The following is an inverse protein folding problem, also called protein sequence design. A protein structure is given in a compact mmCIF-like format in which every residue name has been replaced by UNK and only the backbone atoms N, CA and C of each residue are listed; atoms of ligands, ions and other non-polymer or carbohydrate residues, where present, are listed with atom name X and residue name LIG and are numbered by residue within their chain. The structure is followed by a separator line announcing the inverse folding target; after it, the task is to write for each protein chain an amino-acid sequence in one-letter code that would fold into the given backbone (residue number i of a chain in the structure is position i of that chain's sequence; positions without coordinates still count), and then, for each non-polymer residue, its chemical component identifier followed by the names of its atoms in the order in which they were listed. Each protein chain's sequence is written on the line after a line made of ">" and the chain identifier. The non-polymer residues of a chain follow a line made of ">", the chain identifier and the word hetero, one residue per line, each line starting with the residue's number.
data_IF_416109099717
#
_entry.id   IF_416109099717
#
_cell.length_a   1.000
_cell.length_b   1.000
_cell.length_c   1.000
_cell.angle_alpha   90.00
_cell.angle_beta   90.00
_cell.angle_gamma   90.00
#
_symmetry.space_group_name_H-M   'P 1'
#
loop_
_entity.id
_entity.type
_entity.pdbx_description
1 polymer ?
#
# COMPACT_ATOMS: atom_id res chain seq x y z
N UNK A 1 -17.59 5.58 -36.14
CA UNK A 1 -16.28 6.05 -35.76
C UNK A 1 -15.58 4.79 -35.08
N UNK A 2 -14.83 4.21 -35.82
CA UNK A 2 -14.22 3.09 -35.22
C UNK A 2 -12.64 3.31 -34.42
N UNK A 3 -12.39 2.89 -33.53
CA UNK A 3 -10.79 3.30 -33.05
C UNK A 3 -10.40 1.19 -32.64
N UNK A 4 -8.98 1.90 -33.25
CA UNK A 4 -8.41 0.60 -32.87
C UNK A 4 -7.14 0.78 -32.52
N UNK A 5 -7.44 -0.53 -31.48
CA UNK A 5 -5.84 -0.47 -30.42
C UNK A 5 -5.52 -1.56 -30.56
N UNK A 6 -4.15 -1.46 -30.74
CA UNK A 6 -3.62 -2.89 -30.89
C UNK A 6 -2.39 -2.88 -29.85
N UNK A 7 -2.72 -4.44 -29.04
CA UNK A 7 -2.22 -4.55 -27.72
C UNK A 7 -1.18 -5.54 -28.13
N UNK A 8 0.11 -6.01 -27.16
CA UNK A 8 1.67 -6.20 -27.50
C UNK A 8 1.17 -7.39 -27.99
N UNK A 9 0.19 -8.06 -28.52
CA UNK A 9 0.25 -9.84 -28.44
C UNK A 9 -1.24 -9.91 -30.11
N UNK A 10 -0.93 -9.09 -30.56
CA UNK A 10 -1.49 -8.79 -31.70
C UNK A 10 -2.95 -8.75 -31.87
N UNK A 11 -3.73 -8.34 -30.47
CA UNK A 11 -4.95 -8.64 -29.95
C UNK A 11 -5.45 -6.90 -30.67
N UNK A 12 -6.38 -6.69 -31.70
CA UNK A 12 -6.74 -6.08 -31.94
C UNK A 12 -8.64 -5.65 -31.19
N UNK A 13 -8.48 -4.78 -30.13
CA UNK A 13 -9.72 -4.04 -30.14
C UNK A 13 -10.39 -2.95 -30.67
N UNK A 14 -11.59 -3.41 -30.95
CA UNK A 14 -12.31 -2.32 -32.15
C UNK A 14 -13.87 -2.23 -31.22
N UNK A 15 -13.83 -0.47 -31.58
CA UNK A 15 -14.61 0.21 -30.05
C UNK A 15 -15.73 1.34 -31.66
N UNK A 16 -16.45 0.75 -31.01
CA UNK A 16 -18.30 1.83 -31.82
C UNK A 16 -18.05 3.14 -31.28
N UNK A 17 -17.68 3.21 -30.31
CA UNK A 17 -18.21 4.53 -29.70
C UNK A 17 -16.71 5.22 -28.80
N UNK A 18 -17.00 6.69 -28.48
CA UNK A 18 -15.76 6.79 -27.34
C UNK A 18 -16.16 6.48 -26.16
N UNK A 19 -17.31 6.39 -26.10
CA UNK A 19 -17.85 5.97 -24.37
C UNK A 19 -17.86 4.83 -24.21
N UNK A 20 -17.60 3.30 -25.36
CA UNK A 20 -16.71 1.92 -25.13
C UNK A 20 -14.93 2.47 -24.63
N UNK A 21 -14.37 3.36 -25.36
CA UNK A 21 -13.19 3.57 -25.46
C UNK A 21 -12.58 4.03 -23.82
N UNK A 22 -13.96 4.90 -23.56
CA UNK A 22 -14.07 5.33 -21.76
C UNK A 22 -14.16 4.34 -20.57
N UNK A 23 -14.70 2.85 -21.28
CA UNK A 23 -15.34 2.16 -20.43
C UNK A 23 -14.04 1.30 -19.99
N UNK A 24 -13.36 0.67 -21.34
CA UNK A 24 -12.27 0.15 -21.85
C UNK A 24 -10.92 0.38 -20.90
N UNK A 25 -10.93 2.13 -20.56
CA UNK A 25 -9.99 2.61 -20.01
C UNK A 25 -10.03 2.56 -18.54
N UNK A 26 -11.23 2.79 -18.61
CA UNK A 26 -11.36 2.71 -16.59
C UNK A 26 -11.99 1.22 -16.40
N UNK A 27 -11.66 0.38 -16.86
CA UNK A 27 -11.81 -0.89 -16.83
C UNK A 27 -10.47 -1.74 -16.40
N UNK A 28 -9.33 -1.13 -17.12
CA UNK A 28 -8.27 -1.38 -17.45
C UNK A 28 -7.25 -0.77 -16.27
N UNK A 29 -7.94 0.78 -16.24
CA UNK A 29 -7.24 1.33 -14.73
C UNK A 29 -7.89 1.06 -13.93
N UNK A 30 -8.88 0.67 -13.44
CA UNK A 30 -9.46 -0.15 -12.12
C UNK A 30 -8.43 -1.52 -11.86
N UNK A 31 -8.33 -2.13 -12.75
CA UNK A 31 -7.54 -3.53 -12.86
C UNK A 31 -5.95 -3.16 -12.24
N UNK A 32 -5.54 -2.18 -13.01
CA UNK A 32 -4.00 -1.82 -12.36
C UNK A 32 -4.02 -0.99 -11.52
N UNK A 33 -4.84 -0.41 -10.99
CA UNK A 33 -4.85 -0.02 -9.14
C UNK A 33 -4.89 -0.93 -8.40
N UNK A 34 -5.73 -2.24 -8.72
CA UNK A 34 -5.63 -3.21 -7.69
C UNK A 34 -4.42 -3.84 -7.45
N UNK A 35 -3.59 -4.16 -8.68
CA UNK A 35 -2.40 -4.19 -9.09
C UNK A 35 -1.57 -3.51 -7.92
N UNK A 36 -1.85 -2.35 -8.00
CA UNK A 36 -0.57 -0.93 -7.60
C UNK A 36 -0.96 -1.20 -5.90
N UNK A 37 -2.06 -1.48 -6.05
CA UNK A 37 -2.27 -1.40 -4.24
C UNK A 37 -1.89 -2.56 -3.69
N UNK A 38 -1.55 -3.60 -3.98
CA UNK A 38 -0.85 -4.42 -3.49
C UNK A 38 0.54 -4.22 -3.41
N UNK A 39 1.31 -3.43 -4.22
CA UNK A 39 2.52 -2.97 -4.56
C UNK A 39 2.62 -2.22 -3.31
N UNK A 40 1.52 -1.42 -2.93
CA UNK A 40 1.14 -0.34 -1.95
C UNK A 40 1.56 -1.36 -0.74
N UNK A 41 0.77 -2.48 -0.23
CA UNK A 41 0.57 -3.17 1.11
C UNK A 41 2.27 -3.01 1.08
N UNK A 42 2.54 -4.26 0.10
CA UNK A 42 4.38 -4.54 0.50
C UNK A 42 5.02 -3.67 0.80
N UNK A 43 5.12 -2.04 0.38
CA UNK A 43 6.12 -1.14 0.74
C UNK A 43 5.60 -0.97 1.88
N UNK A 44 4.03 -0.99 2.59
CA UNK A 44 3.81 -0.44 3.73
C UNK A 44 3.98 -1.83 4.57
N UNK A 45 4.49 -3.00 4.62
CA UNK A 45 4.83 -4.05 5.05
C UNK A 45 6.39 -4.29 5.38
N UNK A 46 7.39 -3.47 4.04
CA UNK A 46 8.71 -3.25 4.76
C UNK A 46 9.07 -2.42 5.41
N UNK A 47 7.81 -1.06 5.34
CA UNK A 47 8.42 0.28 6.23
C UNK A 47 8.01 -0.28 7.78
N UNK A 48 7.24 -1.68 8.03
CA UNK A 48 7.09 -1.83 9.58
C UNK A 48 8.18 -2.91 9.58
N UNK A 49 8.80 -3.48 8.90
CA UNK A 49 9.74 -4.50 9.00
C UNK A 49 11.29 -3.54 9.44
N UNK A 50 11.75 -2.34 8.46
CA UNK A 50 12.68 -1.31 8.38
C UNK A 50 13.06 -1.14 9.57
N UNK A 51 11.84 -0.25 10.18
CA UNK A 51 11.47 0.93 10.76
C UNK A 51 11.17 0.86 12.76
N UNK A 52 10.66 -0.38 12.41
CA UNK A 52 10.43 -0.97 14.08
C UNK A 52 10.82 -2.70 14.11
N UNK A 53 10.83 -3.46 13.37
CA UNK A 53 11.15 -4.57 13.55
C UNK A 53 12.76 -4.90 13.65
N UNK A 54 13.42 -4.22 12.30
CA UNK A 54 14.52 -4.53 12.18
C UNK A 54 15.70 -3.35 13.45
N UNK A 55 15.10 -2.33 13.87
CA UNK A 55 15.63 -1.43 14.68
C UNK A 55 15.67 -1.48 16.16
N UNK A 56 14.69 -2.37 16.59
CA UNK A 56 14.76 -3.08 18.25
C UNK A 56 14.02 -3.86 18.08
N UNK A 57 14.54 -5.30 18.96
CA UNK A 57 13.71 -6.36 19.73
C UNK A 57 13.10 -6.14 20.87
N UNK A 58 12.10 -6.41 21.22
CA UNK A 58 11.19 -6.44 22.58
C UNK A 58 11.77 -7.14 23.25
N UNK A 59 12.28 -6.83 24.84
CA UNK A 59 12.91 -8.03 26.10
C UNK A 59 11.41 -8.54 26.75
N UNK A 60 10.43 -7.61 26.59
CA UNK A 60 9.29 -7.92 27.65
C UNK A 60 8.29 -8.66 26.96
N UNK A 61 8.17 -9.00 25.92
CA UNK A 61 6.94 -9.44 25.10
C UNK A 61 7.18 -10.15 23.73
N UNK A 62 7.06 -11.35 23.25
CA UNK A 62 7.21 -12.01 22.22
C UNK A 62 6.09 -10.92 21.11
N UNK A 63 7.04 -10.61 19.88
CA UNK A 63 6.70 -10.48 18.67
C UNK A 63 5.52 -11.75 17.79
N UNK A 64 4.39 -11.53 17.76
CA UNK A 64 3.66 -12.68 16.80
C UNK A 64 3.46 -12.48 15.25
N UNK A 65 4.10 -11.08 14.88
CA UNK A 65 4.34 -10.84 13.57
C UNK A 65 3.04 -10.24 12.81
N UNK A 66 1.96 -9.83 13.76
CA UNK A 66 0.56 -9.55 13.28
C UNK A 66 0.68 -8.15 12.65
N UNK A 67 1.66 -7.28 13.36
CA UNK A 67 1.51 -5.27 12.58
C UNK A 67 1.74 -5.65 11.50
N UNK A 68 2.64 -6.79 10.88
CA UNK A 68 2.99 -6.42 9.63
C UNK A 68 1.51 -7.53 8.84
N UNK A 69 0.34 -7.74 9.17
CA UNK A 69 -1.02 -7.50 8.80
C UNK A 69 -2.05 -6.64 8.82
N UNK A 70 -1.37 -5.41 9.52
CA UNK A 70 -2.25 -4.08 9.49
C UNK A 70 -2.35 -3.54 7.90
N UNK A 71 -1.32 -3.27 6.91
CA UNK A 71 -1.50 -2.71 5.76
C UNK A 71 -2.59 -3.42 5.25
N UNK A 72 -3.80 -2.70 4.84
CA UNK A 72 -5.00 -3.33 3.96
C UNK A 72 -5.76 -2.18 2.62
N UNK A 73 -5.91 -2.66 1.74
CA UNK A 73 -6.77 -1.93 0.87
C UNK A 73 -7.98 -1.40 1.45
N UNK A 74 -8.37 -0.25 1.69
CA UNK A 74 -9.46 0.05 2.27
C UNK A 74 -10.62 0.34 1.16
N UNK A 75 -10.22 1.17 0.50
CA UNK A 75 -10.58 1.54 -1.08
C UNK A 75 -10.31 1.27 -2.17
N UNK A 76 -11.08 0.80 -3.43
CA UNK A 76 -10.49 0.71 -4.49
C UNK A 76 -12.11 0.44 -5.28
N UNK A 77 -11.65 1.65 -6.68
CA UNK A 77 -12.39 2.08 -7.47
C UNK A 77 -12.33 1.85 -8.68
N UNK A 78 -12.95 2.34 -9.72
CA UNK A 78 -11.97 2.51 -11.44
C UNK A 78 -11.37 3.39 -11.72
N UNK A 79 -11.01 4.18 -10.90
CA UNK A 79 -10.07 5.43 -10.50
C UNK A 79 -9.29 5.78 -9.27
N UNK A 80 -9.79 5.18 -8.37
CA UNK A 80 -8.85 5.74 -6.68
C UNK A 80 -8.61 4.11 -6.20
N UNK A 81 -7.42 3.93 -5.47
CA UNK A 81 -7.26 3.09 -4.18
C UNK A 81 -6.66 4.10 -3.02
N UNK A 82 -6.83 3.36 -1.82
CA UNK A 82 -6.26 4.07 -0.61
C UNK A 82 -5.85 2.27 0.27
N UNK A 83 -4.95 2.61 0.58
CA UNK A 83 -4.08 1.79 1.23
C UNK A 83 -3.88 2.00 2.71
N UNK A 84 -4.58 1.50 4.19
CA UNK A 84 -4.23 1.63 5.77
C UNK A 84 -3.23 1.26 6.30
N UNK A 85 -2.78 1.42 7.27
CA UNK A 85 -2.94 0.55 8.88
C UNK A 85 -4.22 0.62 9.32
N UNK A 86 -4.66 -0.81 9.43
CA UNK A 86 -5.35 -0.88 10.33
C UNK A 86 -5.39 -1.47 11.43
N UNK A 87 -6.36 -1.20 12.64
CA UNK A 87 -6.37 -0.90 13.95
C UNK A 87 -7.24 -2.07 13.99
N UNK A 88 -7.04 -3.38 14.12
CA UNK A 88 -8.24 -4.39 14.32
C UNK A 88 -8.87 -4.60 15.87
N UNK A 89 -8.34 -3.72 16.76
CA UNK A 89 -8.91 -3.78 18.03
C UNK A 89 -8.46 -4.61 18.88
N UNK A 90 -7.12 -5.85 18.92
CA UNK A 90 -6.86 -6.01 18.96
C UNK A 90 -5.40 -6.45 20.14
N UNK A 91 -5.18 -4.98 19.91
CA UNK A 91 -3.86 -4.60 20.58
C UNK A 91 -3.95 -3.96 21.84
N UNK A 92 -3.26 -4.27 22.80
CA UNK A 92 -2.99 -3.85 24.18
C UNK A 92 -1.54 -3.73 24.67
N UNK A 93 -1.60 -2.32 25.49
CA UNK A 93 -0.22 -2.66 26.42
C UNK A 93 0.17 -3.56 26.92
N UNK A 94 1.16 -4.16 27.14
CA UNK A 94 2.01 -5.00 28.12
C UNK A 94 1.65 -4.56 29.66
N UNK A 95 2.05 -3.47 30.00
CA UNK A 95 2.00 -2.65 31.08
C UNK A 95 0.79 -2.07 31.59
N UNK A 96 -0.06 -1.31 31.19
CA UNK A 96 -1.27 -1.06 31.45
C UNK A 96 -2.69 -1.95 30.90
N UNK A 97 -2.76 -2.65 30.34
CA UNK A 97 -3.74 -3.46 29.70
C UNK A 97 -4.70 -2.97 28.44
N UNK A 98 -4.32 -1.35 28.69
CA UNK A 98 -5.35 -1.11 27.69
C UNK A 98 -4.82 -0.84 26.37
N UNK A 99 -5.95 -0.29 25.33
CA UNK A 99 -6.29 -0.99 24.19
C UNK A 99 -5.04 0.44 23.86
N UNK A 100 -3.59 0.29 22.51
CA UNK A 100 -3.40 0.71 21.87
C UNK A 100 -2.95 0.46 20.35
N UNK A 101 -2.30 1.15 19.70
CA UNK A 101 -2.66 0.93 18.27
C UNK A 101 -0.75 0.74 18.02
N UNK A 102 0.52 -0.08 17.92
CA UNK A 102 1.28 0.14 17.56
C UNK A 102 1.84 1.34 16.63
N UNK A 103 1.29 0.74 15.23
CA UNK A 103 1.72 2.15 14.91
C UNK A 103 2.10 3.46 14.72
N UNK A 104 0.56 4.31 15.63
CA UNK A 104 0.50 5.17 16.23
C UNK A 104 1.29 5.69 17.65
N UNK A 105 1.82 4.40 18.28
CA UNK A 105 2.68 4.80 19.48
C UNK A 105 4.00 4.83 19.01
N UNK A 106 4.61 4.21 17.89
CA UNK A 106 5.84 4.31 17.26
C UNK A 106 6.02 5.73 17.02
N UNK A 107 5.09 6.68 16.34
CA UNK A 107 5.00 8.05 15.66
C UNK A 107 5.16 8.65 16.72
N UNK A 108 4.33 8.65 18.20
CA UNK A 108 4.16 9.46 19.03
C UNK A 108 5.44 9.20 19.88
N UNK A 109 6.33 8.52 19.38
CA UNK A 109 7.53 8.09 20.31
C UNK A 109 7.10 7.51 21.42
N UNK A 110 6.43 7.35 22.07
CA UNK A 110 5.72 6.33 23.08
C UNK A 110 6.33 5.18 23.52
N UNK A 111 7.23 4.16 23.03
CA UNK A 111 7.42 2.96 22.80
C UNK A 111 8.78 3.01 23.29
N UNK A 112 8.41 2.80 25.06
CA UNK A 112 10.16 2.59 25.44
C UNK A 112 11.24 1.58 25.28
N UNK A 113 12.37 1.86 25.47
CA UNK A 113 13.76 1.33 24.84
C UNK A 113 13.83 0.38 26.24
N UNK A 114 15.17 -0.74 25.57
CA UNK A 114 16.02 -1.34 26.92
C UNK A 114 16.84 -0.36 26.98
N UNK A 115 17.05 0.42 26.78
CA UNK A 115 18.18 1.58 27.24
C UNK A 115 17.62 2.71 28.70
N UNK A 116 16.38 2.81 28.77
CA UNK A 116 15.22 3.62 29.17
C UNK A 116 15.18 4.81 28.41
N UNK A 117 15.31 5.03 26.94
CA UNK A 117 14.74 5.42 26.43
C UNK A 117 13.87 5.66 26.11
N UNK A 118 13.02 6.20 24.49
CA UNK A 118 11.93 5.49 23.94
C UNK A 118 12.55 5.80 22.35
N UNK A 119 11.51 4.83 22.09
CA UNK A 119 11.59 4.37 20.19
C UNK A 119 10.63 5.19 19.72
N UNK A 120 11.10 6.15 18.21
CA UNK A 120 10.25 6.85 17.62
C UNK A 120 10.41 6.26 16.28
N UNK A 121 9.26 6.34 15.38
CA UNK A 121 9.17 5.59 14.11
C UNK A 121 8.31 6.45 13.54
N UNK A 122 8.38 6.79 12.40
CA UNK A 122 6.87 7.34 11.60
C UNK A 122 7.17 6.79 9.99
N UNK A 123 6.27 5.49 10.61
CA UNK A 123 6.28 3.97 9.61
C UNK A 123 5.22 4.40 8.38
N UNK A 124 4.18 5.62 8.66
CA UNK A 124 3.35 6.51 7.67
C UNK A 124 4.19 7.48 6.76
N UNK A 125 5.30 7.96 7.46
CA UNK A 125 6.15 8.83 6.68
C UNK A 125 6.95 7.96 5.55
N UNK A 126 7.80 6.85 6.12
CA UNK A 126 8.09 6.08 5.40
C UNK A 126 8.02 5.30 4.33
N UNK A 127 6.42 4.76 4.49
CA UNK A 127 5.49 4.25 3.42
C UNK A 127 5.34 5.33 2.43
N UNK A 128 4.62 6.12 2.99
CA UNK A 128 4.02 7.30 1.97
C UNK A 128 5.59 7.61 0.87
N UNK A 129 6.59 7.79 1.18
CA UNK A 129 7.85 8.40 0.97
C UNK A 129 7.94 7.55 -0.04
N UNK A 130 8.16 5.86 0.13
CA UNK A 130 8.63 5.09 -0.99
C UNK A 130 7.43 5.15 -2.11
N UNK A 131 6.12 4.90 -1.20
CA UNK A 131 5.01 4.87 -2.16
C UNK A 131 4.91 5.96 -3.45
N UNK A 132 5.49 7.19 -3.00
CA UNK A 132 5.96 8.36 -4.06
C UNK A 132 6.99 7.92 -5.35
N UNK A 133 7.67 7.48 -4.55
CA UNK A 133 8.83 7.24 -5.74
C UNK A 133 8.69 6.28 -6.61
N UNK A 134 8.30 5.22 -5.90
CA UNK A 134 7.31 4.04 -6.71
C UNK A 134 6.81 3.61 -7.88
N UNK A 135 5.54 4.04 -7.23
CA UNK A 135 4.38 3.71 -7.25
C UNK A 135 3.58 4.32 -8.87
N UNK A 136 4.07 5.41 -9.30
CA UNK A 136 3.52 6.39 -10.59
C UNK A 136 4.38 5.32 -11.77
N UNK A 137 5.70 5.05 -11.61
CA UNK A 137 6.51 4.29 -12.50
C UNK A 137 5.91 2.71 -12.92
N UNK A 138 5.35 2.45 -11.81
CA UNK A 138 4.38 1.02 -11.76
C UNK A 138 3.47 1.49 -12.14
N UNK A 139 2.45 1.88 -11.98
CA UNK A 139 1.44 1.84 -12.23
C UNK A 139 1.22 2.38 -14.03
N UNK A 140 2.26 3.29 -14.57
CA UNK A 140 3.17 3.53 -16.39
C UNK A 140 2.76 2.70 -16.54
N UNK A 141 3.88 1.55 -15.95
CA UNK A 141 3.95 -0.05 -16.28
C UNK A 141 3.27 -1.01 -16.60
N UNK A 142 2.09 -1.09 -16.02
CA UNK A 142 0.98 -1.74 -15.81
C UNK A 142 0.31 -1.28 -16.42
N UNK A 143 -0.25 -0.32 -16.85
CA UNK A 143 -1.07 0.77 -17.90
C UNK A 143 -0.70 0.60 -19.60
N UNK A 144 0.84 0.37 -19.32
CA UNK A 144 1.43 0.12 -20.74
C UNK A 144 1.32 -1.35 -21.19
N UNK A 145 1.50 -2.47 -19.99
CA UNK A 145 1.33 -3.42 -20.29
C UNK A 145 -0.31 -3.93 -20.69
N UNK A 146 -0.90 -2.91 -20.22
CA UNK A 146 -1.97 -3.63 -20.56
C UNK A 146 -2.56 -2.52 -21.89
N UNK A 147 -1.75 -2.24 -22.73
CA UNK A 147 -1.52 -1.78 -23.72
C UNK A 147 -2.06 -0.12 -24.10
N UNK A 148 -2.34 0.41 -22.83
CA UNK A 148 -2.60 2.30 -22.95
C UNK A 148 -1.17 2.72 -23.25
N UNK A 149 -1.68 3.31 -24.32
CA UNK A 149 -0.59 4.45 -24.82
C UNK A 149 0.10 5.50 -23.68
N UNK A 150 0.93 5.49 -23.06
CA UNK A 150 1.17 6.72 -21.61
C UNK A 150 2.69 7.16 -22.37
N UNK A 151 2.93 8.30 -22.61
CA UNK A 151 3.71 8.91 -22.80
C UNK A 151 4.75 9.71 -21.54
#
# INVERSE_FOLDING_TARGET
>A
MWVKYKKKEEIIIEFSSIEEVIEYIRGVLGEALGEVGEDMKEIMVKAIQEDIYDDHSPKVYERTGQLLNTPQITEHTSDSITTEFLDNGDWSSVISGKHMFPIEEYQKGSVWAPNGGRYSADVLETAFTECQLEIPEKLIQILRSHGIPIE
#
